data_IF_014425985162
#
_entry.id   IF_014425985162
#
_cell.length_a   1.000
_cell.length_b   1.000
_cell.length_c   1.000
_cell.angle_alpha   90.00
_cell.angle_beta   90.00
_cell.angle_gamma   90.00
#
_symmetry.space_group_name_H-M   'P 1'
#
loop_
_entity.id
_entity.type
_entity.pdbx_description
1 polymer ?
#
# COMPACT_ATOMS: atom_id res chain seq x y z
N UNK A 1 9.12 -12.25 -21.78
CA UNK A 1 10.17 -11.05 -21.55
C UNK A 1 9.67 -9.44 -21.38
N UNK A 2 9.61 -8.26 -20.16
CA UNK A 2 9.17 -7.67 -20.38
C UNK A 2 9.89 -6.60 -21.10
N UNK A 3 9.31 -5.59 -21.81
CA UNK A 3 9.94 -4.70 -22.51
C UNK A 3 10.14 -3.61 -21.78
N UNK A 4 11.76 -3.58 -21.36
CA UNK A 4 11.82 -1.88 -21.04
C UNK A 4 11.62 -0.64 -21.67
N UNK A 5 11.45 0.16 -21.55
CA UNK A 5 11.38 1.63 -21.98
C UNK A 5 11.89 2.64 -21.86
N UNK A 6 13.16 3.55 -22.28
CA UNK A 6 13.63 4.34 -21.78
C UNK A 6 12.88 5.48 -21.21
N UNK A 7 12.96 6.53 -20.68
CA UNK A 7 12.10 7.36 -20.08
C UNK A 7 12.98 8.50 -19.35
N UNK A 8 12.82 9.84 -19.89
CA UNK A 8 13.18 10.95 -19.64
C UNK A 8 12.99 11.56 -18.78
N UNK A 9 13.71 11.65 -17.25
CA UNK A 9 12.72 12.56 -15.97
C UNK A 9 13.68 13.75 -16.23
N UNK A 10 13.01 14.95 -15.93
CA UNK A 10 13.34 16.16 -15.63
C UNK A 10 13.52 16.98 -14.29
N UNK A 11 14.86 16.77 -13.96
CA UNK A 11 15.37 17.15 -12.20
C UNK A 11 15.94 18.06 -12.61
N UNK A 12 15.78 19.35 -11.29
CA UNK A 12 15.87 20.46 -11.41
C UNK A 12 17.60 20.07 -10.51
N UNK A 13 18.28 20.88 -10.61
CA UNK A 13 19.99 20.99 -10.63
C UNK A 13 20.04 20.57 -8.81
N UNK A 14 19.34 21.19 -8.32
CA UNK A 14 19.68 20.80 -6.29
C UNK A 14 19.13 19.50 -6.57
N UNK A 15 17.84 19.26 -7.32
CA UNK A 15 17.84 18.06 -6.57
C UNK A 15 18.52 16.52 -7.29
N UNK A 16 18.90 17.00 -8.40
CA UNK A 16 20.23 15.85 -9.52
C UNK A 16 21.73 15.91 -8.31
N UNK A 17 22.01 17.06 -7.99
CA UNK A 17 23.55 16.99 -7.50
C UNK A 17 22.94 16.27 -5.89
N UNK A 18 21.43 16.59 -5.40
CA UNK A 18 21.58 15.44 -3.97
C UNK A 18 20.87 13.95 -4.11
N UNK A 19 20.89 13.81 -5.34
CA UNK A 19 20.26 12.38 -5.71
C UNK A 19 21.62 11.53 -6.27
N UNK A 20 22.80 12.18 -6.81
CA UNK A 20 24.31 12.09 -6.82
C UNK A 20 24.87 11.95 -5.50
N UNK A 21 25.41 12.34 -5.13
CA UNK A 21 25.49 12.21 -3.51
C UNK A 21 25.19 11.30 -2.63
N UNK A 22 23.41 10.90 -2.77
CA UNK A 22 23.15 9.57 -2.09
C UNK A 22 23.14 8.42 -3.12
N UNK A 23 23.71 8.21 -4.09
CA UNK A 23 23.86 7.68 -4.68
C UNK A 23 25.75 6.71 -4.03
N UNK A 24 26.28 8.13 -4.57
CA UNK A 24 27.95 7.69 -3.66
C UNK A 24 27.33 7.28 -2.02
N UNK A 25 26.79 7.99 -1.37
CA UNK A 25 26.60 7.02 0.62
C UNK A 25 25.96 5.66 0.27
N UNK A 26 25.17 5.71 -0.49
CA UNK A 26 24.59 3.75 -0.70
C UNK A 26 25.24 3.16 -1.51
N UNK A 27 26.30 2.99 -2.43
CA UNK A 27 26.97 2.74 -3.83
C UNK A 27 26.13 2.24 -4.17
N UNK A 28 24.93 3.07 -4.74
CA UNK A 28 24.12 2.95 -5.98
C UNK A 28 24.25 4.23 -7.02
N UNK A 29 24.16 3.31 -8.13
CA UNK A 29 24.00 4.68 -9.31
C UNK A 29 22.70 5.76 -9.14
N UNK A 30 22.65 7.03 -9.53
CA UNK A 30 21.42 7.84 -9.70
C UNK A 30 20.24 7.11 -10.31
N UNK A 31 20.84 6.32 -11.60
CA UNK A 31 19.75 5.49 -12.58
C UNK A 31 18.94 4.71 -11.47
N UNK A 32 19.20 4.06 -10.64
CA UNK A 32 18.87 2.56 -9.79
C UNK A 32 17.96 3.61 -8.39
N UNK A 33 18.53 4.39 -8.05
CA UNK A 33 17.68 5.50 -7.10
C UNK A 33 16.71 5.67 -7.65
N UNK A 34 16.51 6.53 -8.68
CA UNK A 34 15.39 6.77 -9.85
C UNK A 34 14.27 5.89 -9.77
N UNK A 35 14.70 4.69 -10.25
CA UNK A 35 13.92 3.67 -10.71
C UNK A 35 13.14 3.28 -9.27
N UNK A 36 14.46 2.91 -8.01
CA UNK A 36 13.81 2.42 -7.02
C UNK A 36 12.78 3.72 -6.40
N UNK A 37 12.64 4.56 -6.02
CA UNK A 37 11.74 5.79 -5.81
C UNK A 37 10.46 5.43 -6.32
N UNK A 38 10.52 5.79 -7.94
CA UNK A 38 9.41 5.54 -8.63
C UNK A 38 8.39 4.25 -8.49
N UNK A 39 9.02 2.88 -8.44
CA UNK A 39 8.39 1.70 -7.66
C UNK A 39 8.08 1.45 -6.65
N UNK A 40 8.68 2.11 -5.97
CA UNK A 40 7.70 2.07 -4.44
C UNK A 40 6.62 3.35 -4.20
N UNK A 41 6.87 4.26 -4.81
CA UNK A 41 5.93 5.59 -5.17
C UNK A 41 4.47 4.54 -5.95
N UNK A 42 4.84 3.99 -7.17
CA UNK A 42 3.47 3.03 -7.70
C UNK A 42 2.98 2.48 -6.83
N UNK A 43 4.06 1.34 -6.41
CA UNK A 43 3.48 0.40 -5.55
C UNK A 43 2.15 0.56 -3.94
N UNK A 44 2.91 1.80 -3.57
CA UNK A 44 2.22 2.58 -2.79
C UNK A 44 0.92 3.09 -3.24
N UNK A 45 0.67 3.89 -4.26
CA UNK A 45 -0.04 4.77 -5.03
C UNK A 45 -1.34 3.53 -5.45
N UNK A 46 -0.57 1.83 -5.56
CA UNK A 46 -1.63 1.05 -6.06
C UNK A 46 -2.61 0.49 -4.90
N UNK A 47 -1.54 0.33 -3.98
CA UNK A 47 -2.08 -0.50 -2.82
C UNK A 47 -3.08 0.62 -2.72
N UNK A 48 -2.80 2.16 -2.30
CA UNK A 48 -3.85 3.23 -1.77
C UNK A 48 -5.16 2.77 -2.51
N UNK A 49 -5.38 2.79 -3.94
CA UNK A 49 -5.96 2.71 -4.78
C UNK A 49 -7.08 1.78 -4.55
N UNK A 50 -6.40 0.56 -4.48
CA UNK A 50 -7.05 -0.66 -3.91
C UNK A 50 -7.72 -0.65 -3.06
N UNK A 51 -7.23 -0.54 -2.11
CA UNK A 51 -7.93 -0.51 -0.58
C UNK A 51 -9.15 0.60 -0.66
N UNK A 52 -9.25 2.04 -1.14
CA UNK A 52 -9.91 2.78 -1.07
C UNK A 52 -11.23 2.32 -2.49
N UNK A 53 -10.97 1.73 -3.06
CA UNK A 53 -11.92 0.78 -3.98
C UNK A 53 -12.93 0.01 -3.31
N UNK A 54 -12.09 -1.12 -2.30
CA UNK A 54 -12.66 -2.05 -1.26
C UNK A 54 -13.28 -1.36 -0.49
N UNK A 55 -12.59 -0.44 0.22
CA UNK A 55 -13.60 0.13 1.48
C UNK A 55 -14.89 0.89 0.74
N UNK A 56 -14.92 1.38 -0.46
CA UNK A 56 -16.13 2.23 -1.01
C UNK A 56 -16.98 1.04 -1.67
N UNK A 57 -16.53 -0.21 -2.07
CA UNK A 57 -17.53 -0.76 -2.25
C UNK A 57 -18.13 -1.52 -1.05
N UNK A 58 -17.55 -2.10 -0.03
CA UNK A 58 -17.99 -2.06 1.46
C UNK A 58 -18.76 -1.04 1.57
N UNK A 59 -18.34 0.33 1.71
CA UNK A 59 -19.41 1.13 2.37
C UNK A 59 -21.31 1.14 1.36
N UNK A 60 -20.98 0.82 -0.22
CA UNK A 60 -21.88 0.73 -0.58
C UNK A 60 -22.68 -0.22 -0.56
N UNK A 61 -22.23 -1.53 -0.32
CA UNK A 61 -23.09 -2.27 0.01
C UNK A 61 -23.80 -2.55 1.54
N UNK A 62 -23.17 -1.84 2.19
CA UNK A 62 -23.91 -1.76 3.99
C UNK A 62 -24.89 -0.78 3.48
N UNK A 63 -24.58 0.37 2.91
CA UNK A 63 -25.59 1.26 2.14
C UNK A 63 -27.11 1.17 1.74
N UNK A 64 -26.98 -0.44 0.84
CA UNK A 64 -28.01 -1.04 0.14
C UNK A 64 -28.89 -1.83 1.16
N UNK A 65 -27.82 -2.71 1.81
CA UNK A 65 -28.09 -4.01 2.48
C UNK A 65 -28.13 -3.56 4.37
N UNK A 66 -27.67 -2.37 4.40
CA UNK A 66 -27.85 -2.66 6.16
C UNK A 66 -27.12 -3.48 7.03
N UNK A 67 -26.01 -4.53 5.86
CA UNK A 67 -25.63 -5.57 6.51
C UNK A 67 -24.21 -5.05 6.91
N UNK A 68 -24.02 -5.26 8.39
CA UNK A 68 -23.34 -4.74 8.76
C UNK A 68 -22.74 -6.25 10.46
N UNK A 69 -21.95 -6.45 10.43
CA UNK A 69 -20.95 -7.26 11.39
C UNK A 69 -21.68 -6.80 13.05
N UNK A 70 -22.53 -6.97 13.72
CA UNK A 70 -22.73 -6.69 15.46
C UNK A 70 -21.48 -6.60 16.30
N UNK A 71 -21.37 -5.71 16.65
CA UNK A 71 -20.12 -4.82 17.68
C UNK A 71 -20.36 -6.08 18.76
N UNK A 72 -21.33 -6.79 19.33
CA UNK A 72 -21.23 -7.98 20.00
C UNK A 72 -20.76 -8.73 19.69
N UNK A 73 -20.73 -9.20 18.71
CA UNK A 73 -20.16 -11.04 18.13
C UNK A 73 -19.01 -10.48 17.47
N UNK A 74 -18.27 -9.27 17.68
CA UNK A 74 -17.00 -8.97 16.58
C UNK A 74 -15.84 -9.00 18.82
N UNK A 75 -16.72 -8.34 19.61
CA UNK A 75 -16.37 -8.73 20.98
C UNK A 75 -16.07 -9.70 21.69
N UNK A 76 -17.58 -10.63 21.50
CA UNK A 76 -16.98 -11.87 21.84
C UNK A 76 -15.83 -12.86 21.19
N UNK A 77 -15.68 -12.77 20.09
CA UNK A 77 -14.74 -13.13 19.27
C UNK A 77 -13.17 -12.82 20.03
N UNK A 78 -13.12 -11.59 19.76
CA UNK A 78 -11.93 -10.48 20.39
C UNK A 78 -11.93 -11.23 21.94
N UNK A 79 -12.29 -11.62 22.79
CA UNK A 79 -12.10 -11.58 23.82
C UNK A 79 -11.91 -13.30 24.24
N UNK A 80 -11.87 -14.72 23.39
CA UNK A 80 -11.54 -15.29 23.19
C UNK A 80 -10.47 -15.82 22.11
N UNK A 81 -10.10 -14.55 21.51
CA UNK A 81 -8.84 -14.89 20.72
C UNK A 81 -7.88 -15.38 21.06
N UNK A 82 -6.81 -16.45 20.47
CA UNK A 82 -5.88 -16.99 20.80
C UNK A 82 -6.18 -18.15 22.08
N UNK A 83 -7.08 -18.00 22.70
CA UNK A 83 -7.66 -18.54 23.79
C UNK A 83 -7.74 -20.09 23.21
N UNK A 84 -8.06 -21.73 23.93
CA UNK A 84 -8.13 -22.46 23.93
C UNK A 84 -9.63 -23.00 23.35
N UNK A 85 -10.59 -21.92 23.61
CA UNK A 85 -11.95 -21.90 23.11
C UNK A 85 -12.22 -20.43 22.15
N UNK A 86 -11.21 -20.51 21.30
CA UNK A 86 -11.61 -19.21 20.08
C UNK A 86 -12.82 -19.69 19.38
N UNK A 87 -13.67 -18.26 19.14
CA UNK A 87 -15.00 -18.90 18.19
C UNK A 87 -14.21 -18.22 17.04
N UNK A 88 -15.12 -18.73 16.04
CA UNK A 88 -14.73 -18.09 14.40
C UNK A 88 -15.09 -17.22 14.26
N UNK A 89 -14.16 -16.23 13.11
CA UNK A 89 -14.43 -14.99 13.15
C UNK A 89 -16.01 -14.75 12.40
N UNK A 90 -16.09 -14.07 12.97
CA UNK A 90 -17.71 -13.58 12.47
C UNK A 90 -18.00 -12.81 11.28
N UNK A 91 -19.56 -13.25 10.50
CA UNK A 91 -18.93 -12.42 9.14
C UNK A 91 -20.11 -11.79 8.62
#
# INVERSE_FOLDING_TARGET
>A
MTKTINTGIKLDETLHTRLKALGTAKERTPHWLMKAAIEEYVEREETYEREKREDMERWQRYKLTGHAIPHEAVSAWLALWGSENELPCPK
#
